data_IF_583411299072
#
_entry.id   IF_583411299072
#
_cell.length_a   1.000
_cell.length_b   1.000
_cell.length_c   1.000
_cell.angle_alpha   90.00
_cell.angle_beta   90.00
_cell.angle_gamma   90.00
#
_symmetry.space_group_name_H-M   'P 1'
#
loop_
_entity.id
_entity.type
_entity.pdbx_description
1 polymer ?
#
# COMPACT_ATOMS: atom_id res chain seq x y z
N UNK A 1 1.35 24.18 61.15
CA UNK A 1 2.76 23.73 61.39
C UNK A 1 3.69 23.63 60.16
N UNK A 2 3.99 24.22 60.11
CA UNK A 2 5.65 24.22 59.88
C UNK A 2 6.81 22.86 60.15
N UNK A 3 7.47 23.08 58.71
CA UNK A 3 8.98 23.28 58.49
C UNK A 3 9.13 23.04 57.43
N UNK A 4 9.81 24.42 57.00
CA UNK A 4 10.65 24.47 56.08
C UNK A 4 12.21 23.80 55.86
N UNK A 5 12.91 23.25 55.23
CA UNK A 5 14.56 23.51 55.47
C UNK A 5 15.29 23.27 54.39
N UNK A 6 15.59 24.42 53.81
CA UNK A 6 16.60 25.01 52.62
C UNK A 6 17.92 25.07 52.73
N UNK A 7 18.79 25.01 51.95
CA UNK A 7 19.97 25.37 51.64
C UNK A 7 20.88 24.29 50.81
N UNK A 8 22.11 24.50 50.34
CA UNK A 8 23.18 25.81 49.77
C UNK A 8 23.62 25.36 48.56
N UNK A 9 23.75 26.43 47.94
CA UNK A 9 25.38 26.38 46.71
C UNK A 9 26.41 26.25 47.68
N UNK A 10 27.04 25.59 45.96
CA UNK A 10 28.75 26.15 46.08
C UNK A 10 29.06 26.67 44.57
N UNK A 11 29.46 27.76 44.37
CA UNK A 11 30.29 28.08 42.78
C UNK A 11 31.31 28.24 43.51
N UNK A 12 32.57 27.75 42.60
CA UNK A 12 33.92 28.18 42.32
C UNK A 12 33.85 28.94 40.89
N UNK A 13 34.15 30.18 41.04
CA UNK A 13 35.01 30.87 40.44
C UNK A 13 36.55 30.66 40.34
N UNK A 14 37.14 30.48 39.33
CA UNK A 14 38.58 31.33 39.21
C UNK A 14 38.56 31.55 37.87
N UNK A 15 38.96 33.19 38.06
CA UNK A 15 39.80 34.15 37.35
C UNK A 15 41.63 33.77 37.17
N UNK A 16 42.23 34.66 36.30
CA UNK A 16 43.51 35.31 35.53
C UNK A 16 43.83 34.85 34.73
N UNK A 17 44.40 35.82 33.59
CA UNK A 17 44.93 37.12 33.51
C UNK A 17 44.96 37.35 32.01
N UNK A 18 44.63 38.87 31.61
CA UNK A 18 45.33 39.45 30.48
C UNK A 18 46.50 39.25 30.21
N UNK A 19 47.29 39.19 28.90
CA UNK A 19 48.23 39.91 28.63
C UNK A 19 47.97 40.65 26.95
N UNK A 20 47.99 41.75 26.84
CA UNK A 20 47.61 42.72 25.00
C UNK A 20 49.02 42.65 24.52
N UNK A 21 49.09 42.34 23.35
CA UNK A 21 49.46 43.22 22.24
C UNK A 21 48.59 43.13 21.01
N UNK A 22 49.19 44.57 20.56
CA UNK A 22 48.63 45.41 19.41
C UNK A 22 48.94 44.88 17.81
N UNK A 23 48.01 44.73 16.66
CA UNK A 23 48.26 44.32 15.48
C UNK A 23 47.13 44.70 14.43
N UNK A 24 46.62 45.95 14.29
CA UNK A 24 45.70 45.78 12.96
C UNK A 24 46.56 45.20 11.62
N UNK A 25 45.37 44.41 10.98
CA UNK A 25 45.40 44.42 9.78
C UNK A 25 43.55 43.50 9.76
N UNK A 26 42.90 44.53 8.76
CA UNK A 26 41.73 44.38 8.21
C UNK A 26 41.54 42.68 7.12
N UNK A 27 41.23 41.84 7.66
CA UNK A 27 40.52 41.34 6.78
C UNK A 27 38.96 40.52 6.66
N UNK A 28 38.08 40.35 5.76
CA UNK A 28 36.73 40.01 5.79
C UNK A 28 36.79 38.31 6.01
N UNK A 29 35.56 38.00 7.49
CA UNK A 29 35.67 36.85 7.94
C UNK A 29 34.26 36.12 6.89
N UNK A 30 34.87 35.86 5.97
CA UNK A 30 33.80 34.96 5.29
C UNK A 30 33.29 33.72 6.53
N UNK A 31 31.93 33.83 6.74
CA UNK A 31 32.04 32.89 7.66
C UNK A 31 31.45 31.34 6.73
N UNK A 32 32.20 30.13 6.61
CA UNK A 32 31.74 29.54 5.83
C UNK A 32 30.90 28.56 6.82
N UNK A 33 29.34 28.97 6.70
CA UNK A 33 28.47 27.71 6.81
C UNK A 33 28.62 26.91 6.40
N UNK A 34 29.34 25.48 6.83
CA UNK A 34 29.29 24.27 7.16
C UNK A 34 27.84 23.54 6.94
N UNK A 35 27.40 23.83 5.83
CA UNK A 35 26.21 22.68 5.20
C UNK A 35 26.56 21.46 5.83
N UNK A 36 26.01 20.87 7.20
CA UNK A 36 25.95 19.60 7.20
C UNK A 36 24.86 18.37 6.43
N UNK A 37 25.47 18.49 5.50
CA UNK A 37 24.76 17.54 4.66
C UNK A 37 24.73 16.15 5.00
N UNK A 38 23.49 16.38 6.05
CA UNK A 38 22.95 14.77 6.28
C UNK A 38 22.34 14.03 5.33
N UNK A 39 23.28 12.99 4.83
CA UNK A 39 23.10 12.01 3.81
C UNK A 39 21.87 11.36 4.47
N UNK A 40 20.72 11.43 3.38
CA UNK A 40 19.54 10.18 4.14
C UNK A 40 20.41 9.22 3.75
N UNK A 41 20.39 8.17 5.08
CA UNK A 41 20.73 6.94 4.81
C UNK A 41 19.32 6.34 3.81
N UNK A 42 20.20 5.69 2.24
CA UNK A 42 19.14 5.15 1.45
C UNK A 42 18.26 4.01 1.94
N UNK A 43 17.60 3.86 2.57
CA UNK A 43 16.38 3.08 2.67
C UNK A 43 16.25 1.98 1.82
N UNK A 44 17.32 1.03 1.74
CA UNK A 44 17.23 -0.26 0.85
C UNK A 44 15.65 -0.90 0.72
N UNK A 45 15.00 -0.62 0.40
CA UNK A 45 13.58 -1.69 0.42
C UNK A 45 14.12 -2.83 -0.64
N UNK A 46 13.38 -4.65 -0.34
CA UNK A 46 13.56 -5.17 -0.92
C UNK A 46 12.63 -5.94 -0.62
N UNK A 47 11.72 -6.91 -2.25
CA UNK A 47 10.56 -7.76 -1.74
C UNK A 47 10.70 -8.75 -0.94
N UNK A 48 9.96 -9.61 -0.24
CA UNK A 48 9.07 -10.43 0.70
C UNK A 48 10.08 -12.06 0.10
N UNK A 49 9.36 -11.73 -1.36
CA UNK A 49 10.13 -13.10 -2.10
C UNK A 49 11.26 -12.73 -2.94
N UNK A 50 12.78 -13.77 -2.42
CA UNK A 50 13.53 -12.85 -2.58
C UNK A 50 13.91 -13.71 -3.97
N UNK A 51 13.02 -14.68 -4.43
CA UNK A 51 13.43 -15.20 -6.01
C UNK A 51 12.24 -14.73 -7.02
N UNK A 52 11.45 -13.02 -6.53
CA UNK A 52 11.12 -12.07 -7.65
C UNK A 52 11.40 -12.12 -8.82
N UNK A 53 10.59 -12.12 -9.90
CA UNK A 53 10.45 -11.69 -11.08
C UNK A 53 11.56 -10.20 -10.85
N UNK A 54 12.16 -10.18 -12.16
CA UNK A 54 12.91 -8.79 -12.73
C UNK A 54 11.92 -7.70 -12.76
N UNK A 55 10.60 -7.74 -13.35
CA UNK A 55 9.33 -7.10 -13.80
C UNK A 55 9.12 -7.31 -12.01
N UNK A 56 8.59 -7.63 -11.40
CA UNK A 56 8.60 -7.29 -9.69
C UNK A 56 8.96 -6.50 -9.31
N UNK A 57 10.63 -7.02 -8.97
CA UNK A 57 11.87 -5.92 -8.57
C UNK A 57 11.95 -4.48 -9.51
N UNK A 58 11.16 -4.64 -10.85
CA UNK A 58 11.56 -3.04 -11.43
C UNK A 58 10.34 -2.12 -11.05
N UNK A 59 9.26 -2.91 -10.97
CA UNK A 59 7.74 -2.34 -10.37
C UNK A 59 8.15 -1.45 -9.00
N UNK A 60 8.30 -2.53 -8.02
CA UNK A 60 8.53 -2.40 -6.85
C UNK A 60 9.56 -1.41 -6.63
N UNK A 61 10.45 -0.99 -6.92
CA UNK A 61 11.89 -0.48 -7.03
C UNK A 61 11.02 1.44 -7.86
N UNK A 62 10.08 1.09 -8.39
CA UNK A 62 10.07 2.18 -9.01
C UNK A 62 8.48 2.80 -7.81
N UNK A 63 7.91 2.06 -7.15
CA UNK A 63 7.16 2.23 -5.95
C UNK A 63 8.26 3.04 -5.01
N UNK A 64 8.88 2.08 -4.68
CA UNK A 64 9.82 2.59 -3.44
C UNK A 64 10.60 4.26 -3.71
N UNK A 65 10.41 4.04 -5.55
CA UNK A 65 11.32 5.73 -5.53
C UNK A 65 10.28 7.34 -5.65
N UNK A 66 8.86 6.64 -5.70
CA UNK A 66 7.87 7.22 -5.66
C UNK A 66 7.50 7.66 -4.43
N UNK A 67 7.71 6.91 -3.78
CA UNK A 67 7.64 7.13 -1.97
C UNK A 67 7.80 8.22 -1.43
N UNK A 68 6.90 9.06 -1.23
CA UNK A 68 7.15 10.71 -0.23
C UNK A 68 7.56 11.71 -1.47
N UNK A 69 7.37 11.37 -2.63
CA UNK A 69 8.21 12.06 -3.78
C UNK A 69 6.72 12.26 -4.38
N UNK A 70 5.92 11.33 -5.00
CA UNK A 70 4.53 12.00 -5.65
C UNK A 70 3.61 10.91 -5.42
N UNK A 71 2.25 10.73 -6.09
CA UNK A 71 1.25 9.82 -5.66
C UNK A 71 1.40 8.86 -7.35
N UNK A 72 0.89 7.81 -7.39
CA UNK A 72 0.65 7.12 -8.33
C UNK A 72 -1.26 6.55 -8.13
N UNK A 73 -1.87 7.14 -9.54
CA UNK A 73 -3.60 7.21 -9.44
C UNK A 73 -3.88 6.28 -9.70
N UNK A 74 -5.05 5.69 -9.34
CA UNK A 74 -5.74 4.34 -9.01
C UNK A 74 -7.20 3.85 -9.46
N UNK A 75 -7.75 3.34 -10.03
CA UNK A 75 -8.83 2.93 -10.24
C UNK A 75 -9.53 1.75 -9.91
N UNK A 76 -10.40 1.33 -8.56
CA UNK A 76 -11.38 -0.03 -8.93
C UNK A 76 -11.87 -0.32 -10.23
N UNK A 77 -12.28 -1.37 -11.40
CA UNK A 77 -13.32 -1.32 -12.24
C UNK A 77 -14.22 -1.81 -11.23
N UNK A 78 -15.49 -1.90 -12.36
CA UNK A 78 -16.50 -2.65 -12.33
C UNK A 78 -16.76 -3.13 -13.46
N UNK A 79 -17.72 -4.28 -13.46
CA UNK A 79 -18.07 -5.30 -14.72
C UNK A 79 -19.34 -5.24 -15.35
N UNK A 80 -20.23 -4.14 -14.34
CA UNK A 80 -22.04 -4.27 -14.21
C UNK A 80 -22.41 -3.27 -14.52
N UNK A 81 -21.58 -2.26 -14.88
CA UNK A 81 -22.08 -1.14 -15.34
C UNK A 81 -22.30 -0.77 -17.10
N UNK A 82 -21.75 -1.94 -17.77
CA UNK A 82 -22.53 -1.98 -19.55
C UNK A 82 -21.35 -1.84 -19.75
N UNK A 83 -19.77 -1.93 -19.07
CA UNK A 83 -18.39 -1.78 -19.63
C UNK A 83 -17.57 -1.62 -18.57
N UNK A 84 -16.39 -2.67 -18.68
CA UNK A 84 -15.22 -2.73 -17.81
C UNK A 84 -14.40 -1.37 -18.04
N UNK A 85 -14.89 -0.61 -18.71
CA UNK A 85 -13.97 0.77 -19.00
C UNK A 85 -14.75 2.04 -18.05
N UNK A 86 -16.40 1.64 -17.90
CA UNK A 86 -16.93 2.43 -17.43
C UNK A 86 -16.05 3.76 -16.79
N UNK A 87 -15.37 3.08 -15.32
CA UNK A 87 -15.04 4.22 -14.49
C UNK A 87 -13.42 4.91 -15.13
N UNK A 88 -12.97 4.07 -15.88
CA UNK A 88 -11.68 4.78 -16.53
C UNK A 88 -12.19 5.63 -17.70
N UNK A 89 -13.16 5.71 -18.35
CA UNK A 89 -14.08 6.45 -19.70
C UNK A 89 -14.22 7.47 -19.04
N UNK A 90 -15.16 7.36 -17.40
CA UNK A 90 -15.47 8.65 -16.99
C UNK A 90 -14.37 9.52 -16.93
N UNK A 91 -13.27 8.88 -15.96
CA UNK A 91 -11.95 9.67 -15.51
C UNK A 91 -11.29 10.46 -16.48
N UNK A 92 -10.72 9.47 -18.00
CA UNK A 92 -10.76 10.16 -18.84
C UNK A 92 -11.85 11.26 -19.70
N UNK A 93 -12.52 11.34 -19.60
CA UNK A 93 -13.97 12.33 -20.27
C UNK A 93 -13.47 13.50 -19.37
N UNK A 94 -13.32 13.01 -17.91
CA UNK A 94 -13.41 14.53 -17.29
C UNK A 94 -11.91 15.50 -16.94
N UNK A 95 -11.22 14.27 -17.06
CA UNK A 95 -10.02 14.84 -16.98
C UNK A 95 -8.70 15.18 -18.19
N UNK A 96 -9.20 13.92 -19.15
CA UNK A 96 -8.06 13.81 -20.31
C UNK A 96 -7.05 12.77 -19.82
N UNK A 97 -7.02 12.09 -18.70
CA UNK A 97 -5.89 11.44 -18.02
C UNK A 97 -6.73 10.17 -17.91
N UNK A 98 -5.52 8.75 -18.31
CA UNK A 98 -6.68 7.90 -17.19
C UNK A 98 -5.58 7.54 -15.85
N UNK A 99 -6.32 6.47 -15.12
CA UNK A 99 -5.38 6.35 -13.48
C UNK A 99 -4.20 5.43 -14.80
N UNK A 100 -3.23 5.69 -13.37
CA UNK A 100 -2.22 4.76 -13.60
C UNK A 100 -1.99 3.22 -13.23
N UNK A 101 -3.22 2.78 -12.13
CA UNK A 101 -2.89 1.65 -11.47
C UNK A 101 -4.65 1.29 -12.22
N UNK A 102 -4.85 -0.23 -12.47
CA UNK A 102 -6.16 -0.41 -13.04
C UNK A 102 -6.16 -1.36 -11.18
N UNK A 103 -7.29 -1.56 -10.41
CA UNK A 103 -7.77 -2.12 -9.76
C UNK A 103 -8.48 -3.14 -10.29
N UNK A 104 -8.69 -4.64 -9.79
CA UNK A 104 -9.25 -5.76 -10.49
C UNK A 104 -9.82 -6.60 -9.51
N UNK A 105 -10.58 -7.84 -9.51
CA UNK A 105 -11.29 -8.49 -8.56
C UNK A 105 -11.43 -9.87 -9.04
N UNK A 106 -11.48 -11.28 -8.44
CA UNK A 106 -11.63 -12.39 -8.71
C UNK A 106 -12.25 -13.18 -8.27
N UNK A 107 -13.77 -11.95 -8.38
CA UNK A 107 -14.80 -12.10 -7.88
C UNK A 107 -15.73 -13.07 -9.00
N UNK A 108 -16.29 -13.96 -8.02
CA UNK A 108 -17.23 -14.65 -8.79
C UNK A 108 -16.42 -15.48 -10.26
N UNK A 109 -15.11 -15.78 -9.84
CA UNK A 109 -14.38 -16.88 -10.36
C UNK A 109 -14.01 -16.47 -12.03
N UNK A 110 -14.50 -15.08 -12.15
CA UNK A 110 -13.90 -14.76 -13.57
C UNK A 110 -12.58 -14.32 -13.87
N UNK A 111 -11.62 -15.61 -13.29
CA UNK A 111 -10.19 -15.47 -13.20
C UNK A 111 -9.90 -15.31 -14.68
N UNK A 112 -10.14 -16.03 -15.73
CA UNK A 112 -10.26 -15.68 -17.53
C UNK A 112 -10.17 -13.87 -17.67
N UNK A 113 -11.70 -13.23 -17.30
CA UNK A 113 -11.93 -11.57 -17.93
C UNK A 113 -11.04 -10.84 -17.26
N UNK A 114 -10.91 -11.35 -15.62
CA UNK A 114 -9.85 -10.65 -14.92
C UNK A 114 -8.49 -10.19 -15.70
N UNK A 115 -7.74 -11.45 -15.69
CA UNK A 115 -6.71 -11.51 -16.50
C UNK A 115 -6.09 -11.26 -17.73
N UNK A 116 -7.45 -11.20 -18.58
CA UNK A 116 -7.53 -10.59 -19.92
C UNK A 116 -7.28 -8.59 -19.69
N UNK A 117 -8.42 -8.65 -18.59
CA UNK A 117 -8.56 -6.86 -18.64
C UNK A 117 -6.78 -6.60 -17.89
N UNK A 118 -6.69 -7.51 -16.97
CA UNK A 118 -4.85 -6.94 -16.29
C UNK A 118 -3.96 -6.89 -17.90
N UNK A 119 -3.34 -8.12 -18.74
CA UNK A 119 -3.10 -8.01 -19.69
C UNK A 119 -3.15 -7.12 -20.95
N UNK A 120 -4.06 -6.03 -20.98
CA UNK A 120 -4.16 -5.20 -21.56
C UNK A 120 -4.03 -3.97 -20.73
N UNK A 121 -4.12 -4.01 -20.08
CA UNK A 121 -3.90 -2.83 -18.81
C UNK A 121 -2.47 -2.39 -19.09
N UNK A 122 -1.75 -3.40 -18.59
CA UNK A 122 -0.33 -4.00 -18.65
C UNK A 122 0.46 -3.29 -19.68
N UNK A 123 -0.03 -4.17 -21.11
CA UNK A 123 0.08 -3.71 -22.56
C UNK A 123 0.06 -2.36 -22.53
N UNK A 124 -1.00 -1.89 -22.09
CA UNK A 124 -0.67 -0.27 -21.83
C UNK A 124 0.09 0.87 -21.45
N UNK A 125 1.08 -0.36 -20.48
CA UNK A 125 1.83 0.47 -19.57
C UNK A 125 1.39 0.66 -18.22
N UNK A 126 0.10 0.40 -17.95
CA UNK A 126 -0.02 0.49 -16.58
C UNK A 126 0.24 -0.49 -15.30
N UNK A 127 0.06 -0.44 -14.78
CA UNK A 127 0.18 -0.54 -13.23
C UNK A 127 -1.00 -1.81 -13.22
N UNK A 128 -1.15 -3.26 -12.53
CA UNK A 128 -1.97 -3.72 -12.22
C UNK A 128 -1.84 -4.36 -10.74
N UNK A 129 -3.48 -4.04 -10.19
CA UNK A 129 -3.75 -5.01 -8.96
C UNK A 129 -4.75 -5.86 -8.51
N UNK A 130 -4.89 -6.67 -7.75
CA UNK A 130 -5.86 -7.82 -7.43
C UNK A 130 -6.07 -7.94 -6.39
N UNK A 131 -7.34 -7.84 -6.05
CA UNK A 131 -7.99 -8.41 -4.98
C UNK A 131 -9.02 -9.61 -5.56
N UNK A 132 -9.53 -10.01 -3.79
CA UNK A 132 -10.26 -11.34 -4.53
C UNK A 132 -11.44 -11.54 -3.30
N UNK A 133 -12.67 -10.95 -3.55
CA UNK A 133 -13.57 -11.27 -2.92
C UNK A 133 -14.49 -12.62 -2.84
N UNK A 134 -14.47 -13.16 -2.07
CA UNK A 134 -14.98 -14.62 -1.86
C UNK A 134 -15.69 -14.97 -0.54
N UNK A 135 -16.26 -16.16 -0.70
CA UNK A 135 -16.78 -16.71 0.24
C UNK A 135 -15.78 -17.86 0.94
N UNK A 136 -15.98 -18.42 2.07
CA UNK A 136 -14.74 -19.09 2.61
C UNK A 136 -14.65 -20.41 1.94
N UNK A 137 -15.31 -20.42 0.80
CA UNK A 137 -14.95 -21.55 0.09
C UNK A 137 -14.08 -21.32 -0.98
N UNK A 138 -13.74 -20.14 -1.19
CA UNK A 138 -13.06 -19.37 -2.40
C UNK A 138 -13.86 -19.92 -3.99
N UNK A 139 -14.97 -18.99 -3.60
CA UNK A 139 -16.32 -18.97 -4.85
C UNK A 139 -17.19 -17.73 -4.15
N UNK A 140 -17.74 -17.37 -5.11
CA UNK A 140 -19.17 -16.14 -5.04
C UNK A 140 -18.18 -14.74 -5.04
N UNK A 141 -18.76 -13.81 -4.96
CA UNK A 141 -18.93 -12.73 -4.65
C UNK A 141 -18.66 -11.83 -3.33
N UNK A 142 -18.15 -10.41 -3.25
CA UNK A 142 -18.92 -9.80 -2.62
C UNK A 142 -19.91 -10.04 -1.14
N UNK A 143 -20.68 -10.37 -1.64
CA UNK A 143 -22.30 -11.08 -0.71
C UNK A 143 -21.93 -12.13 -0.30
N UNK A 144 -21.11 -13.76 -0.92
CA UNK A 144 -20.59 -14.63 -0.30
C UNK A 144 -19.41 -14.09 1.17
N UNK A 145 -18.93 -13.36 0.78
CA UNK A 145 -17.13 -12.75 1.09
C UNK A 145 -17.97 -12.51 2.69
N UNK A 146 -18.88 -11.70 2.81
CA UNK A 146 -19.76 -10.76 3.91
C UNK A 146 -20.43 -12.40 4.97
N UNK A 147 -21.04 -13.16 4.11
CA UNK A 147 -22.20 -13.91 4.74
C UNK A 147 -21.76 -15.11 4.85
N UNK A 148 -20.65 -15.90 4.50
CA UNK A 148 -19.35 -16.93 5.05
C UNK A 148 -19.18 -16.83 6.47
N UNK A 149 -18.52 -18.07 6.70
CA UNK A 149 -17.57 -18.21 8.26
C UNK A 149 -17.44 -20.04 7.63
N UNK A 150 -16.13 -19.81 8.27
CA UNK A 150 -15.38 -21.22 8.42
C UNK A 150 -15.54 -21.41 9.91
N UNK A 151 -16.37 -23.00 10.06
CA UNK A 151 -16.45 -23.50 10.86
C UNK A 151 -15.46 -23.93 11.58
N UNK A 152 -14.41 -24.75 11.70
CA UNK A 152 -13.64 -24.51 12.42
C UNK A 152 -12.12 -24.24 11.87
N UNK A 153 -11.77 -22.70 12.49
CA UNK A 153 -10.94 -22.54 12.32
C UNK A 153 -9.10 -23.12 12.50
N UNK A 154 -9.24 -23.92 13.45
CA UNK A 154 -8.53 -24.74 14.08
C UNK A 154 -7.97 -25.88 13.06
N UNK A 155 -9.16 -26.40 12.64
CA UNK A 155 -9.38 -27.49 11.59
C UNK A 155 -8.74 -26.68 9.99
N UNK A 156 -9.01 -25.96 9.70
CA UNK A 156 -9.13 -25.20 8.42
C UNK A 156 -7.10 -25.09 8.70
N UNK A 157 -7.04 -24.41 9.35
CA UNK A 157 -5.51 -23.81 9.79
C UNK A 157 -4.18 -24.73 10.05
N UNK A 158 -4.88 -26.44 10.28
CA UNK A 158 -4.47 -27.21 10.69
C UNK A 158 -3.43 -28.32 9.16
N UNK A 159 -2.67 -28.57 8.93
CA UNK A 159 -2.05 -29.10 7.57
C UNK A 159 -2.54 -30.43 7.77
N UNK A 160 -3.10 -31.50 6.85
CA UNK A 160 -3.27 -32.73 7.12
C UNK A 160 -5.18 -33.08 6.88
N UNK A 161 -5.62 -32.10 7.87
CA UNK A 161 -6.92 -32.11 8.13
C UNK A 161 -7.58 -31.72 6.65
N UNK A 162 -8.82 -32.48 6.46
CA UNK A 162 -9.89 -32.35 5.32
C UNK A 162 -10.20 -30.56 4.99
N UNK A 163 -10.87 -30.02 6.09
CA UNK A 163 -10.36 -29.01 6.22
C UNK A 163 -9.26 -27.75 5.84
N UNK A 164 -8.51 -28.11 5.72
CA UNK A 164 -7.05 -27.29 5.69
C UNK A 164 -6.66 -27.73 4.12
N UNK A 165 -7.11 -29.36 3.70
CA UNK A 165 -7.21 -29.45 2.16
C UNK A 165 -8.44 -28.70 1.29
N UNK A 166 -9.52 -28.39 1.38
CA UNK A 166 -10.39 -27.47 1.05
C UNK A 166 -9.91 -26.11 0.94
N UNK A 167 -9.03 -25.86 1.83
CA UNK A 167 -8.57 -24.37 1.78
C UNK A 167 -7.39 -24.02 1.19
N UNK A 168 -6.46 -24.87 1.28
CA UNK A 168 -5.56 -24.89 0.26
C UNK A 168 -6.33 -24.91 -1.43
N UNK A 169 -7.20 -26.02 -1.95
CA UNK A 169 -7.84 -26.34 -3.07
C UNK A 169 -8.49 -25.37 -3.50
N UNK A 170 -8.67 -24.49 -2.83
CA UNK A 170 -9.73 -23.04 -2.75
C UNK A 170 -8.65 -21.78 -3.56
N UNK A 171 -7.71 -21.22 -2.29
CA UNK A 171 -6.46 -20.57 -2.88
C UNK A 171 -5.72 -21.37 -3.85
N UNK A 172 -5.77 -22.41 -4.12
CA UNK A 172 -4.99 -22.85 -5.76
C UNK A 172 -5.58 -22.05 -6.84
N UNK A 173 -6.89 -22.37 -6.81
CA UNK A 173 -8.00 -21.56 -8.12
C UNK A 173 -7.07 -19.98 -8.52
N UNK A 174 -7.22 -19.13 -7.60
CA UNK A 174 -6.29 -17.78 -7.64
C UNK A 174 -4.90 -18.33 -8.04
N UNK A 175 -4.41 -18.98 -7.51
CA UNK A 175 -2.60 -19.62 -8.25
C UNK A 175 -3.12 -19.95 -8.90
N UNK A 176 -3.31 -20.41 -9.83
CA UNK A 176 -3.58 -20.69 -11.13
C UNK A 176 -3.83 -19.63 -12.25
N UNK A 177 -5.00 -18.97 -11.98
CA UNK A 177 -5.06 -17.83 -13.05
C UNK A 177 -3.68 -16.59 -12.63
N UNK A 178 -3.37 -16.70 -11.38
CA UNK A 178 -1.77 -15.58 -11.41
C UNK A 178 -0.89 -16.21 -12.26
N UNK A 179 -0.37 -17.38 -12.48
CA UNK A 179 0.31 -18.34 -13.28
C UNK A 179 0.26 -17.71 -14.84
N UNK A 180 -0.72 -17.61 -15.26
CA UNK A 180 -1.39 -17.21 -16.55
C UNK A 180 -0.52 -15.82 -17.15
N UNK A 181 -0.59 -14.76 -15.61
CA UNK A 181 -0.13 -13.47 -15.98
C UNK A 181 1.38 -13.16 -15.58
N UNK A 182 2.04 -14.67 -14.85
CA UNK A 182 3.55 -14.93 -14.76
C UNK A 182 4.18 -15.23 -16.26
N UNK A 183 3.37 -15.92 -16.64
CA UNK A 183 4.03 -16.77 -17.51
C UNK A 183 3.92 -15.33 -19.08
N UNK A 184 3.26 -14.22 -18.86
CA UNK A 184 3.52 -12.95 -19.74
C UNK A 184 4.18 -11.76 -19.04
N UNK A 185 4.96 -11.90 -17.65
CA UNK A 185 5.98 -11.17 -17.21
C UNK A 185 5.18 -10.01 -16.47
N UNK A 186 4.24 -10.53 -16.31
CA UNK A 186 2.97 -9.00 -15.78
C UNK A 186 3.33 -9.50 -14.36
N UNK A 187 3.66 -7.93 -13.69
CA UNK A 187 3.93 -8.07 -12.61
C UNK A 187 2.53 -7.45 -11.60
N UNK A 188 2.22 -8.34 -10.57
CA UNK A 188 0.78 -7.93 -9.72
C UNK A 188 1.21 -7.76 -8.52
N UNK A 189 0.57 -6.01 -8.13
CA UNK A 189 0.40 -5.86 -6.83
C UNK A 189 -0.92 -6.72 -6.46
N UNK A 190 -0.72 -7.96 -5.81
CA UNK A 190 -1.24 -8.96 -4.96
C UNK A 190 -2.04 -8.24 -3.93
N UNK A 191 -3.47 -8.20 -3.63
CA UNK A 191 -4.22 -7.33 -2.33
C UNK A 191 -5.22 -8.23 -2.21
N UNK A 192 -4.92 -10.04 -1.70
CA UNK A 192 -5.84 -10.49 -0.71
C UNK A 192 -6.25 -10.14 0.75
N UNK A 193 -7.56 -10.78 0.92
CA UNK A 193 -7.59 -10.75 2.57
C UNK A 193 -7.67 -9.05 2.25
N UNK A 194 -7.90 -8.03 2.13
CA UNK A 194 -7.93 -6.91 2.14
C UNK A 194 -9.32 -6.66 3.70
N UNK A 195 -8.92 -5.13 4.11
CA UNK A 195 -9.65 -4.84 5.56
C UNK A 195 -9.89 -5.96 6.06
N UNK A 196 -8.55 -6.38 6.35
CA UNK A 196 -8.24 -7.75 7.16
C UNK A 196 -8.72 -7.70 8.67
N UNK A 197 -8.66 -6.25 9.16
CA UNK A 197 -9.39 -6.35 10.86
C UNK A 197 -10.86 -5.25 10.78
N UNK A 198 -11.45 -5.45 9.60
CA UNK A 198 -12.34 -4.97 9.68
C UNK A 198 -13.82 -5.97 10.57
N UNK A 199 -13.84 -7.03 10.63
CA UNK A 199 -14.26 -8.00 11.14
C UNK A 199 -15.75 -8.30 10.12
N UNK A 200 -16.15 -7.72 9.28
CA UNK A 200 -16.99 -8.25 8.64
C UNK A 200 -16.98 -9.57 7.19
N UNK A 201 -15.40 -8.99 6.47
CA UNK A 201 -15.56 -10.66 5.86
C UNK A 201 -14.67 -11.75 6.56
N UNK A 202 -15.36 -13.06 6.49
CA UNK A 202 -14.75 -13.92 6.46
C UNK A 202 -13.67 -14.56 7.23
N UNK A 203 -12.63 -13.81 6.42
CA UNK A 203 -10.89 -14.02 6.98
C UNK A 203 -10.64 -13.33 8.11
N UNK A 204 -11.52 -12.02 8.61
CA UNK A 204 -11.48 -11.44 9.89
C UNK A 204 -11.91 -12.13 11.25
N UNK A 205 -13.11 -12.89 11.08
CA UNK A 205 -14.30 -13.57 11.54
C UNK A 205 -13.42 -13.66 12.95
N UNK A 206 -12.21 -14.92 12.74
CA UNK A 206 -11.01 -15.62 13.02
C UNK A 206 -10.59 -15.21 14.26
N UNK A 207 -10.17 -13.72 14.06
CA UNK A 207 -9.15 -12.95 14.90
C UNK A 207 -8.07 -13.02 14.39
N UNK A 208 -7.14 -12.13 14.84
CA UNK A 208 -5.70 -11.54 14.53
C UNK A 208 -5.15 -12.43 14.42
N UNK A 209 -4.89 -13.96 15.31
CA UNK A 209 -4.07 -14.64 15.28
C UNK A 209 -4.50 -16.07 14.48
N UNK A 210 -5.87 -16.20 13.51
CA UNK A 210 -5.55 -17.29 12.75
C UNK A 210 -6.06 -16.28 11.27
N UNK A 211 -6.08 -15.06 11.05
CA UNK A 211 -5.56 -14.49 10.38
C UNK A 211 -4.02 -13.90 9.84
N UNK A 212 -3.65 -14.24 10.71
CA UNK A 212 -1.85 -14.30 10.37
C UNK A 212 -1.46 -15.41 10.01
N UNK A 213 -2.23 -16.62 10.25
CA UNK A 213 -1.61 -17.89 10.03
C UNK A 213 -2.71 -18.26 8.61
N UNK A 214 -3.69 -17.76 8.34
CA UNK A 214 -4.22 -17.96 7.08
C UNK A 214 -3.15 -16.85 5.89
N UNK A 215 -2.92 -16.08 6.49
CA UNK A 215 -2.15 -14.85 5.29
C UNK A 215 -0.66 -15.61 4.80
N UNK A 216 0.30 -16.13 6.06
CA UNK A 216 1.20 -17.08 6.07
C UNK A 216 1.01 -18.25 5.10
N UNK A 217 -0.29 -18.90 5.74
CA UNK A 217 -0.36 -20.40 4.27
C UNK A 217 -0.56 -19.69 3.14
N UNK A 218 -1.17 -18.54 2.66
CA UNK A 218 -1.23 -17.94 1.35
C UNK A 218 -0.25 -17.68 0.78
N UNK A 219 0.57 -16.78 1.52
CA UNK A 219 2.22 -16.48 0.76
C UNK A 219 3.32 -17.93 0.74
N UNK A 220 3.14 -18.46 1.66
CA UNK A 220 3.78 -19.66 1.44
C UNK A 220 3.48 -21.06 0.13
N UNK A 221 1.96 -20.72 0.22
CA UNK A 221 1.57 -21.52 -0.86
C UNK A 221 1.93 -20.62 -2.44
N UNK A 222 1.61 -19.68 -2.39
CA UNK A 222 1.59 -19.23 -3.42
C UNK A 222 3.31 -18.67 -3.69
N UNK A 223 4.11 -18.46 -2.80
CA UNK A 223 5.68 -17.88 -3.64
C UNK A 223 6.22 -19.17 -3.42
N UNK A 224 6.26 -20.09 -2.19
CA UNK A 224 7.03 -21.61 -1.87
C UNK A 224 6.35 -22.81 -3.25
N UNK A 225 5.62 -22.94 -3.34
CA UNK A 225 4.95 -23.80 -3.81
C UNK A 225 4.60 -23.60 -5.16
N UNK A 226 3.78 -22.83 -5.43
CA UNK A 226 3.41 -22.52 -6.85
C UNK A 226 4.45 -21.01 -7.62
N UNK A 227 5.56 -21.10 -6.52
CA UNK A 227 6.75 -20.33 -7.08
C UNK A 227 5.93 -18.87 -8.08
N UNK A 228 5.30 -18.29 -7.57
CA UNK A 228 4.63 -17.33 -8.27
C UNK A 228 5.50 -16.02 -7.46
N UNK A 229 6.48 -15.67 -8.49
CA UNK A 229 7.49 -14.85 -8.22
C UNK A 229 7.44 -13.12 -8.85
N UNK A 230 6.08 -13.13 -9.56
CA UNK A 230 5.50 -11.76 -10.20
C UNK A 230 4.75 -10.88 -9.36
N UNK A 231 4.45 -11.45 -7.89
CA UNK A 231 3.63 -11.03 -7.48
C UNK A 231 4.27 -9.78 -5.89
N UNK A 232 3.87 -8.73 -6.15
CA UNK A 232 4.06 -7.75 -4.79
C UNK A 232 2.90 -7.66 -3.64
N UNK A 233 3.30 -8.13 -2.97
CA UNK A 233 1.96 -8.67 -1.69
C UNK A 233 1.47 -7.55 -0.96
N UNK A 234 0.45 -6.51 -1.12
CA UNK A 234 0.08 -5.96 -0.33
C UNK A 234 -0.67 -5.93 0.58
N UNK A 235 -0.66 -5.45 1.92
CA UNK A 235 -1.45 -5.54 3.50
C UNK A 235 -2.44 -4.56 3.78
N UNK A 236 -3.84 -4.89 3.64
CA UNK A 236 -4.73 -3.62 3.83
C UNK A 236 -5.36 -3.59 4.89
N UNK A 237 -5.24 -2.46 5.54
CA UNK A 237 -5.93 -2.27 7.18
C UNK A 237 -7.56 -1.93 6.23
N UNK A 238 -8.50 -2.18 6.92
CA UNK A 238 -9.92 -1.34 7.35
C UNK A 238 -9.95 0.18 7.50
N UNK A 239 -9.08 0.84 8.38
CA UNK A 239 -9.30 2.24 8.50
C UNK A 239 -10.20 2.25 9.80
N UNK A 240 -10.87 1.08 10.19
CA UNK A 240 -11.95 1.23 11.32
C UNK A 240 -11.16 0.91 12.25
N UNK A 241 -10.25 0.08 12.64
CA UNK A 241 -9.41 -0.37 14.03
C UNK A 241 -8.54 0.44 14.70
N UNK A 242 -7.77 0.35 15.79
CA UNK A 242 -6.71 1.02 16.27
C UNK A 242 -5.84 -0.17 16.89
N UNK A 243 -6.04 -1.30 16.89
CA UNK A 243 -4.76 -2.56 17.28
C UNK A 243 -4.06 -3.20 16.06
N UNK A 244 -3.68 -2.52 14.97
CA UNK A 244 -3.01 -2.74 13.57
C UNK A 244 -2.26 -3.54 13.76
N UNK A 245 -1.27 -3.71 15.02
CA UNK A 245 -0.20 -4.59 15.23
C UNK A 245 -0.27 -5.87 15.77
N UNK A 246 -1.68 -6.09 16.14
CA UNK A 246 -2.02 -7.49 16.04
C UNK A 246 -2.54 -8.26 15.29
N UNK A 247 -2.40 -7.72 14.32
CA UNK A 247 -3.05 -8.31 13.00
C UNK A 247 -1.58 -9.00 11.93
N UNK A 248 -0.57 -7.98 12.18
CA UNK A 248 0.51 -7.93 11.18
C UNK A 248 1.61 -9.55 11.68
N UNK A 249 1.79 -10.00 10.63
CA UNK A 249 2.25 -11.11 10.22
C UNK A 249 3.67 -11.21 10.36
N UNK A 250 4.46 -10.27 10.01
CA UNK A 250 5.77 -10.17 9.61
C UNK A 250 6.61 -9.01 8.54
N UNK A 251 7.60 -8.80 8.67
CA UNK A 251 8.01 -7.82 7.52
C UNK A 251 8.10 -8.84 6.20
N UNK A 252 8.58 -10.26 6.53
CA UNK A 252 9.06 -11.20 5.45
C UNK A 252 7.98 -11.97 4.91
N UNK A 253 6.57 -11.07 5.01
CA UNK A 253 5.52 -11.78 4.50
C UNK A 253 4.69 -10.68 3.86
N UNK A 254 4.88 -9.45 3.51
CA UNK A 254 4.86 -8.10 3.15
C UNK A 254 5.63 -7.41 2.33
N UNK A 255 5.19 -6.88 1.54
CA UNK A 255 6.10 -5.72 0.19
C UNK A 255 5.38 -4.39 0.27
N UNK A 256 4.30 -4.34 0.77
CA UNK A 256 3.50 -2.65 0.73
C UNK A 256 2.36 -3.34 1.40
N UNK A 257 2.44 -1.97 3.02
CA UNK A 257 1.03 -1.74 3.86
C UNK A 257 0.48 -0.71 3.47
N UNK A 258 -1.03 -0.59 3.74
CA UNK A 258 -1.69 0.09 3.25
C UNK A 258 -3.09 0.01 4.22
N UNK A 259 -3.77 0.79 4.05
CA UNK A 259 -5.55 1.22 4.63
C UNK A 259 -5.91 1.91 3.70
N UNK A 260 -7.69 1.38 3.83
CA UNK A 260 -9.28 2.31 3.46
C UNK A 260 -9.31 3.50 3.80
N UNK A 261 -10.15 4.03 3.60
CA UNK A 261 -10.81 4.82 3.95
C UNK A 261 -12.18 5.53 2.89
N UNK A 262 -13.41 5.73 3.57
CA UNK A 262 -13.96 6.23 2.59
C UNK A 262 -14.62 7.40 3.17
N UNK A 263 -13.89 8.00 4.53
CA UNK A 263 -13.68 9.20 4.31
C UNK A 263 -13.15 10.66 4.15
N UNK A 264 -13.38 11.82 3.93
CA UNK A 264 -13.03 13.25 3.25
C UNK A 264 -11.33 13.22 3.86
N UNK A 265 -10.27 13.78 2.53
CA UNK A 265 -9.26 14.20 3.22
C UNK A 265 -8.07 13.13 3.29
N UNK A 266 -6.87 13.57 3.12
CA UNK A 266 -5.41 12.95 3.63
C UNK A 266 -5.23 11.51 4.32
N UNK A 267 -6.49 11.70 5.47
CA UNK A 267 -6.41 10.89 6.57
C UNK A 267 -5.11 10.38 7.14
N UNK A 268 -4.53 11.70 7.85
CA UNK A 268 -3.24 11.50 8.01
C UNK A 268 -3.42 10.76 9.31
N UNK A 269 -4.07 10.65 10.50
CA UNK A 269 -4.71 9.99 11.84
C UNK A 269 -4.18 8.35 11.04
N UNK A 270 -5.20 7.71 10.17
CA UNK A 270 -4.70 6.63 9.94
C UNK A 270 -3.67 6.40 9.03
N UNK A 271 -2.92 7.41 7.85
CA UNK A 271 -1.47 7.34 7.82
C UNK A 271 -0.58 6.84 9.40
N UNK A 272 -0.26 7.45 9.79
CA UNK A 272 0.43 7.75 10.98
C UNK A 272 0.23 6.54 11.68
N UNK A 273 -0.92 5.76 11.82
CA UNK A 273 -1.11 4.68 12.76
C UNK A 273 -0.60 3.06 11.55
N UNK A 274 -0.65 3.42 10.19
CA UNK A 274 0.01 2.18 9.48
C UNK A 274 1.68 2.90 9.55
N UNK A 275 2.20 3.86 9.30
CA UNK A 275 3.08 4.26 9.13
C UNK A 275 4.48 3.71 10.54
N UNK A 276 3.26 3.75 11.43
CA UNK A 276 4.12 3.01 13.16
C UNK A 276 4.57 1.59 12.59
N UNK A 277 3.35 1.02 11.96
CA UNK A 277 4.02 -0.20 11.79
C UNK A 277 4.49 -0.66 10.38
N UNK A 278 4.92 0.08 9.55
CA UNK A 278 5.98 0.11 8.53
C UNK A 278 7.49 0.49 8.85
N UNK A 279 6.81 1.12 9.96
CA UNK A 279 8.84 1.19 10.84
C UNK A 279 9.95 1.74 9.68
N UNK A 280 9.40 2.24 8.42
CA UNK A 280 10.12 2.73 7.31
C UNK A 280 10.85 1.78 6.27
N UNK A 281 10.05 0.26 6.56
CA UNK A 281 10.65 -0.85 6.03
C UNK A 281 10.28 -0.99 4.71
N UNK A 282 9.22 -0.48 4.31
CA UNK A 282 8.17 -0.55 3.17
C UNK A 282 7.33 0.57 2.62
N UNK A 283 7.11 0.73 1.51
CA UNK A 283 6.25 2.10 1.12
C UNK A 283 4.83 1.49 1.73
N UNK A 284 4.38 3.03 1.82
CA UNK A 284 2.70 2.66 2.35
C UNK A 284 1.41 3.20 1.53
N UNK A 285 0.45 2.72 1.16
CA UNK A 285 -0.51 2.74 0.26
C UNK A 285 -1.97 3.03 0.67
N UNK A 286 -2.86 3.84 0.39
CA UNK A 286 -4.07 4.04 -0.07
C UNK A 286 -4.47 3.68 -0.70
N UNK A 287 -4.57 1.77 -0.20
CA UNK A 287 -5.27 0.76 -1.14
C UNK A 287 -6.51 0.83 -1.23
N UNK A 288 -7.02 1.68 -1.08
CA UNK A 288 -8.88 1.90 -1.47
C UNK A 288 -9.66 2.96 -0.91
N UNK A 289 -9.93 3.94 -1.46
CA UNK A 289 -10.84 5.14 -0.89
C UNK A 289 -12.09 5.61 -1.71
N UNK A 290 -12.75 6.00 -1.04
CA UNK A 290 -14.09 6.41 -1.16
C UNK A 290 -14.11 7.80 -2.28
N UNK A 291 -13.45 8.72 -1.26
CA UNK A 291 -12.73 10.39 -1.92
C UNK A 291 -11.32 10.45 -2.12
N UNK A 292 -10.89 10.97 -3.45
CA UNK A 292 -9.41 10.96 -3.65
C UNK A 292 -8.84 12.26 -2.59
N UNK A 293 -8.35 12.37 -1.79
CA UNK A 293 -7.49 13.20 -1.20
C UNK A 293 -6.35 14.53 -1.99
N UNK A 294 -7.34 15.59 -1.99
CA UNK A 294 -6.52 16.80 -2.79
C UNK A 294 -5.02 17.32 -2.76
N UNK A 295 -4.21 17.66 -3.54
CA UNK A 295 -2.69 17.58 -3.10
C UNK A 295 -2.16 17.91 -2.13
N UNK A 296 -3.37 19.24 -1.69
CA UNK A 296 -3.32 20.06 -0.98
C UNK A 296 -3.20 19.46 0.22
N UNK A 297 -4.31 18.45 0.90
CA UNK A 297 -4.60 17.77 1.79
C UNK A 297 -3.50 17.00 1.96
N UNK A 298 -3.16 16.10 0.81
CA UNK A 298 -2.13 15.28 0.78
C UNK A 298 -0.75 16.06 1.54
N UNK A 299 -0.01 17.17 1.01
CA UNK A 299 1.15 17.55 1.86
C UNK A 299 0.76 18.46 2.81
N UNK A 300 -0.09 19.16 3.28
CA UNK A 300 -0.67 19.49 4.48
C UNK A 300 -0.58 18.51 5.45
N UNK A 301 -1.01 17.51 5.19
CA UNK A 301 -1.72 16.17 5.97
C UNK A 301 -0.13 15.39 6.12
N UNK A 302 0.82 15.72 5.56
CA UNK A 302 1.78 14.93 5.60
C UNK A 302 2.03 13.34 5.24
N UNK A 303 0.88 13.20 4.91
CA UNK A 303 0.40 11.43 4.51
C UNK A 303 0.92 11.30 3.06
N UNK A 304 1.99 10.79 3.18
CA UNK A 304 2.63 10.75 2.22
C UNK A 304 2.43 8.69 1.62
N UNK A 305 0.94 9.04 0.76
CA UNK A 305 0.59 7.73 0.66
C UNK A 305 1.17 7.25 -0.86
N UNK A 306 1.76 6.20 -1.31
CA UNK A 306 2.65 6.13 -2.55
C UNK A 306 1.74 5.79 -3.35
N UNK A 307 0.05 5.41 -3.36
CA UNK A 307 -1.09 5.57 -4.41
C UNK A 307 -2.38 5.88 -3.62
N UNK A 308 -3.29 6.37 -4.42
CA UNK A 308 -4.95 6.29 -4.25
C UNK A 308 -5.35 5.62 -5.17
N UNK A 309 -6.49 4.51 -4.87
CA UNK A 309 -6.71 4.04 -5.66
C UNK A 309 -8.53 4.46 -5.14
N UNK A 310 -9.48 4.96 -6.01
CA UNK A 310 -10.62 4.82 -5.37
C UNK A 310 -11.53 3.55 -5.87
N UNK A 311 -12.79 3.67 -5.45
CA UNK A 311 -13.29 2.72 -5.18
C UNK A 311 -14.25 2.66 -6.76
N UNK A 312 -14.89 1.46 -7.12
CA UNK A 312 -15.87 1.73 -8.37
C UNK A 312 -17.03 2.27 -8.29
N UNK A 313 -17.78 2.97 -9.39
CA UNK A 313 -19.24 2.78 -9.85
C UNK A 313 -19.36 4.98 -9.19
N UNK A 314 -20.41 4.71 -8.41
CA UNK A 314 -20.52 6.15 -7.54
C UNK A 314 -19.41 6.92 -6.64
N UNK A 315 -18.70 6.03 -6.58
CA UNK A 315 -17.53 6.18 -5.62
C UNK A 315 -16.68 7.31 -6.30
N UNK A 316 -16.25 7.26 -7.98
CA UNK A 316 -15.68 7.86 -8.55
C UNK A 316 -16.71 8.91 -9.29
N UNK A 317 -18.07 8.58 -9.94
CA UNK A 317 -19.17 9.52 -10.57
C UNK A 317 -19.24 10.60 -9.61
N UNK A 318 -19.76 10.20 -8.51
CA UNK A 318 -20.64 11.20 -7.22
C UNK A 318 -20.01 11.11 -6.49
N UNK A 319 -19.12 10.81 -5.82
CA UNK A 319 -18.12 10.93 -4.45
C UNK A 319 -17.12 11.85 -4.42
N UNK A 320 -16.53 12.12 -6.27
CA UNK A 320 -15.92 13.20 -6.15
C UNK A 320 -16.35 13.86 -7.16
N UNK A 321 -15.54 15.24 -6.47
CA UNK A 321 -16.09 16.85 -6.81
C UNK A 321 -15.47 16.52 -8.56
N UNK A 322 -15.95 17.27 -9.57
CA UNK A 322 -15.05 16.87 -11.14
C UNK A 322 -14.26 18.05 -11.58
N UNK A 323 -14.03 19.32 -10.52
CA UNK A 323 -13.25 20.27 -10.59
C UNK A 323 -12.40 19.77 -10.19
N UNK A 324 -12.30 19.23 -8.51
CA UNK A 324 -11.56 18.16 -8.13
C UNK A 324 -10.36 17.32 -8.64
N UNK A 325 -11.37 16.10 -9.07
CA UNK A 325 -10.55 15.31 -10.56
C UNK A 325 -9.84 16.07 -11.54
N UNK A 326 -10.39 17.19 -12.22
CA UNK A 326 -9.16 17.78 -13.02
C UNK A 326 -7.62 18.15 -12.05
N UNK A 327 -8.20 19.01 -11.39
CA UNK A 327 -6.97 19.56 -10.14
C UNK A 327 -6.31 18.28 -10.22
N UNK A 328 -6.44 17.27 -9.44
CA UNK A 328 -5.89 16.05 -9.39
C UNK A 328 -4.99 15.47 -10.55
N UNK A 329 -5.74 14.96 -11.46
CA UNK A 329 -5.18 13.91 -12.38
C UNK A 329 -4.31 14.95 -13.22
N UNK A 330 -4.26 16.27 -12.64
CA UNK A 330 -3.60 17.51 -13.89
C UNK A 330 -2.19 17.73 -12.91
N UNK A 331 -2.24 17.34 -11.62
CA UNK A 331 -1.21 17.98 -11.13
C UNK A 331 -0.05 16.99 -11.09
N UNK A 332 1.33 17.86 -11.17
CA UNK A 332 2.55 17.33 -10.94
C UNK A 332 2.82 16.56 -9.89
N UNK A 333 2.64 16.39 -8.72
CA UNK A 333 2.57 15.73 -7.91
C UNK A 333 1.85 13.93 -8.18
N UNK A 334 0.47 13.98 -8.63
CA UNK A 334 -0.10 13.24 -9.41
C UNK A 334 0.10 12.07 -10.59
N UNK A 335 0.84 10.93 -10.54
CA UNK A 335 1.15 9.97 -11.59
C UNK A 335 0.24 8.96 -12.28
N UNK A 336 0.17 9.48 -13.76
CA UNK A 336 -1.17 8.82 -14.63
C UNK A 336 -0.52 8.04 -15.17
N UNK A 337 -1.43 7.34 -16.16
CA UNK A 337 -1.09 5.90 -16.84
C UNK A 337 0.21 6.55 -17.88
N UNK A 338 0.13 7.85 -18.75
CA UNK A 338 1.05 8.56 -19.82
C UNK A 338 2.00 9.08 -19.04
N UNK A 339 2.35 8.83 -18.15
CA UNK A 339 4.00 9.50 -17.42
C UNK A 339 4.06 8.34 -16.38
N UNK A 340 3.57 7.19 -16.23
CA UNK A 340 4.46 6.06 -15.60
C UNK A 340 5.43 5.56 -16.75
N UNK A 341 6.64 4.77 -16.49
CA UNK A 341 7.88 4.56 -17.25
C UNK A 341 7.77 3.01 -17.66
N UNK A 342 8.40 2.88 -19.30
CA UNK A 342 7.67 1.83 -19.58
C UNK A 342 7.95 0.34 -19.56
N UNK A 343 7.59 -0.29 -18.79
CA UNK A 343 7.39 -1.59 -17.84
C UNK A 343 7.66 -2.44 -18.70
N UNK A 344 7.26 -2.55 -19.94
CA UNK A 344 6.68 -3.14 -21.12
C UNK A 344 7.97 -3.44 -21.79
N UNK A 345 9.60 -2.91 -21.86
CA UNK A 345 10.10 -3.03 -22.63
C UNK A 345 10.95 -3.41 -21.92
N UNK A 346 11.24 -4.99 -22.31
CA UNK A 346 12.56 -5.44 -21.70
C UNK A 346 13.96 -4.79 -22.57
N UNK A 347 14.78 -4.51 -21.93
CA UNK A 347 15.63 -4.05 -21.96
C UNK A 347 17.23 -5.13 -22.76
#
# INVERSE_FOLDING_TARGET
>A
MKKKVMAALSAVVLAFSASACIGNVSAADKTVQTVENTAKEEVSYSLSNQDASKEAEELYGYICETFGNAIISGQQESTWMGSDQYEFDYIYKKTGKYPAIRGLDYMNDDFKGVNERAADWHKRGGIVTICWHCGCDFSGSWDECMKTELDDWDKALTEGTPEYKKLIAGMDKAAEALKELKKQNIPVLWRPFHELDGGWFWWSKGGAENFKKLWIIMYDRYTNHHKLDNLIWVFGYSGNNRDYDKWYPGDEYIDIIGADSYSDGANEKLYRSVEKIADGKMPICFHECGRIPTVKQLKEGKADWVWFMTWHTEYITDGNNVDDLKNIYNDEYVITLDELPNFTKTK
#
